data_IF_620780817636
#
_entry.id   IF_620780817636
#
_cell.length_a   1.000
_cell.length_b   1.000
_cell.length_c   1.000
_cell.angle_alpha   90.00
_cell.angle_beta   90.00
_cell.angle_gamma   90.00
#
_symmetry.space_group_name_H-M   'P 1'
#
loop_
_entity.id
_entity.type
_entity.pdbx_description
1 polymer ?
#
# COMPACT_ATOMS: atom_id res chain seq x y z
N UNK A 1 17.23 3.10 3.89
CA UNK A 1 17.41 3.22 2.66
C UNK A 1 17.11 4.06 1.29
N UNK A 2 17.19 4.29 0.06
CA UNK A 2 16.35 5.27 -0.11
C UNK A 2 15.27 5.98 -0.36
N UNK A 3 14.32 6.87 0.03
CA UNK A 3 12.87 7.27 -0.23
C UNK A 3 12.85 7.20 -1.63
N UNK A 4 10.85 7.06 -1.52
CA UNK A 4 10.61 6.91 -2.42
C UNK A 4 10.29 8.76 -3.21
N UNK A 5 10.77 8.92 -4.22
CA UNK A 5 9.95 10.31 -4.78
C UNK A 5 8.76 10.63 -5.15
N UNK A 6 7.97 11.18 -4.89
CA UNK A 6 6.55 10.81 -5.16
C UNK A 6 5.70 12.49 -5.36
N UNK A 7 5.42 12.88 -6.43
CA UNK A 7 5.06 14.36 -6.76
C UNK A 7 3.15 14.48 -6.30
N UNK A 8 2.40 15.04 -5.83
CA UNK A 8 1.13 15.10 -5.91
C UNK A 8 0.82 17.19 -6.20
N UNK A 9 -0.35 16.67 -6.69
CA UNK A 9 -1.52 17.96 -6.86
C UNK A 9 -2.33 17.81 -5.27
N UNK A 10 -2.49 19.14 -4.67
CA UNK A 10 -3.55 19.16 -3.41
C UNK A 10 -4.07 20.45 -4.33
N UNK A 11 -5.82 19.87 -4.40
CA UNK A 11 -6.87 20.56 -4.50
C UNK A 11 -7.02 21.08 -3.42
N UNK A 12 -7.16 22.54 -3.93
CA UNK A 12 -7.39 23.48 -2.38
C UNK A 12 -8.98 23.18 -1.83
N UNK A 13 -9.28 23.15 -0.62
CA UNK A 13 -10.74 22.99 -0.14
C UNK A 13 -10.95 21.47 0.06
N UNK A 14 -10.35 20.67 -1.03
CA UNK A 14 -10.82 19.25 -1.08
C UNK A 14 -10.12 18.23 0.20
N UNK A 15 -10.36 17.73 0.43
CA UNK A 15 -9.60 16.23 1.41
C UNK A 15 -8.44 15.96 0.61
N UNK A 16 -6.91 16.23 1.09
CA UNK A 16 -6.07 15.09 0.39
C UNK A 16 -5.92 13.71 1.10
N UNK A 17 -5.99 12.53 0.54
CA UNK A 17 -5.79 11.33 1.31
C UNK A 17 -4.62 10.58 0.79
N UNK A 18 -3.44 9.93 0.68
CA UNK A 18 -2.83 9.07 0.56
C UNK A 18 -2.62 7.78 0.81
N UNK A 19 -2.27 6.40 0.20
CA UNK A 19 -2.19 5.33 1.32
C UNK A 19 -1.14 4.49 0.59
N UNK A 20 -0.52 4.15 1.93
CA UNK A 20 1.06 3.48 0.91
C UNK A 20 0.89 2.11 1.87
N UNK A 21 1.80 1.22 0.97
CA UNK A 21 2.31 -0.01 1.86
C UNK A 21 3.69 0.05 2.18
N UNK A 22 4.26 -0.27 2.67
CA UNK A 22 5.44 -0.28 2.91
C UNK A 22 6.04 -2.04 2.66
N UNK A 23 6.86 -2.60 1.83
CA UNK A 23 7.19 -3.95 1.41
C UNK A 23 8.95 -4.48 1.09
N UNK A 24 8.97 -5.12 1.47
CA UNK A 24 10.63 -5.69 0.94
C UNK A 24 10.40 -5.24 -0.87
N UNK A 25 12.42 -5.25 -1.14
CA UNK A 25 12.06 -5.53 -2.41
C UNK A 25 12.48 -6.53 -3.46
N UNK A 26 12.44 -8.05 -2.65
CA UNK A 26 12.64 -8.92 -2.48
C UNK A 26 11.31 -9.82 -2.86
N UNK A 27 10.65 -10.17 -3.89
CA UNK A 27 9.61 -11.07 -4.40
C UNK A 27 10.00 -12.32 -3.46
N UNK A 28 8.87 -12.80 -2.96
CA UNK A 28 8.48 -14.39 -2.41
C UNK A 28 7.83 -15.31 -3.54
N UNK A 29 7.57 -16.41 -3.34
CA UNK A 29 7.29 -16.94 -4.61
C UNK A 29 7.23 -18.22 -3.58
N UNK A 30 5.51 -19.07 -3.87
CA UNK A 30 5.46 -20.24 -3.61
C UNK A 30 4.39 -21.21 -4.56
N UNK A 31 4.58 -22.31 -4.78
CA UNK A 31 3.93 -23.20 -5.94
C UNK A 31 2.56 -23.63 -5.66
N UNK A 32 2.00 -23.63 -6.84
CA UNK A 32 -0.11 -23.92 -6.70
C UNK A 32 0.24 -25.25 -6.63
N UNK A 33 -0.54 -25.79 -5.69
CA UNK A 33 -0.73 -27.59 -5.71
C UNK A 33 -2.12 -27.87 -6.39
N UNK A 34 -3.26 -26.65 -5.82
CA UNK A 34 -4.16 -26.60 -6.43
C UNK A 34 -5.12 -25.21 -6.48
N UNK A 35 -6.28 -25.22 -7.40
CA UNK A 35 -7.05 -24.25 -7.09
C UNK A 35 -8.79 -24.87 -6.99
N UNK A 36 -9.38 -24.10 -6.83
CA UNK A 36 -10.62 -24.33 -6.03
C UNK A 36 -11.33 -23.87 -6.90
N UNK A 37 -12.44 -24.60 -7.61
CA UNK A 37 -13.43 -24.25 -8.24
C UNK A 37 -14.77 -23.35 -7.69
N UNK A 38 -14.59 -22.75 -6.97
CA UNK A 38 -15.19 -22.27 -5.83
C UNK A 38 -16.02 -20.77 -5.25
N UNK A 39 -16.77 -20.27 -4.86
CA UNK A 39 -17.18 -18.81 -4.83
C UNK A 39 -16.88 -18.96 -2.84
N UNK A 40 -16.38 -18.60 -2.37
CA UNK A 40 -15.24 -17.60 -2.91
C UNK A 40 -14.26 -18.43 -3.38
N UNK A 41 -13.55 -17.94 -3.81
CA UNK A 41 -11.97 -18.71 -4.82
C UNK A 41 -10.88 -19.24 -3.79
N UNK A 42 -10.28 -20.45 -3.52
CA UNK A 42 -8.97 -20.94 -2.55
C UNK A 42 -8.15 -21.23 -3.98
N UNK A 43 -7.03 -20.67 -3.41
CA UNK A 43 -5.56 -21.61 -3.89
C UNK A 43 -4.68 -21.53 -2.79
N UNK A 44 -4.28 -23.11 -2.78
CA UNK A 44 -3.36 -24.46 -2.08
C UNK A 44 -2.34 -23.60 -2.05
N UNK A 45 -1.16 -23.88 -1.78
CA UNK A 45 0.07 -23.93 -2.04
C UNK A 45 0.77 -25.14 -2.02
N UNK A 46 1.83 -25.15 -2.23
CA UNK A 46 2.68 -26.41 -2.34
C UNK A 46 3.43 -27.12 -1.07
N UNK A 47 4.01 -25.68 -0.24
CA UNK A 47 4.22 -25.16 1.41
C UNK A 47 3.99 -24.18 1.97
N UNK A 48 3.99 -24.02 3.16
CA UNK A 48 3.97 -22.49 4.17
C UNK A 48 4.26 -21.44 3.13
N UNK A 49 3.37 -20.01 2.66
CA UNK A 49 3.39 -19.54 2.17
C UNK A 49 3.95 -17.96 2.83
N UNK A 50 3.35 -18.12 4.22
CA UNK A 50 3.51 -16.85 5.22
C UNK A 50 3.11 -15.36 4.82
N UNK A 51 1.93 -15.25 3.86
CA UNK A 51 1.03 -14.23 3.38
C UNK A 51 0.28 -13.85 4.55
N UNK A 52 0.65 -12.71 5.06
CA UNK A 52 -0.69 -12.26 5.81
C UNK A 52 -1.77 -12.66 5.37
N UNK A 53 -2.99 -12.32 6.12
CA UNK A 53 -4.40 -11.70 5.84
C UNK A 53 -4.51 -10.45 5.25
N UNK A 54 -5.37 -9.81 4.49
CA UNK A 54 -5.36 -8.47 3.89
C UNK A 54 -4.25 -8.27 2.78
N UNK A 55 -3.19 -9.40 2.78
CA UNK A 55 -2.25 -8.61 1.71
C UNK A 55 -2.01 -9.44 0.48
N UNK A 56 -1.68 -8.18 -0.27
CA UNK A 56 -1.54 -8.72 -1.80
C UNK A 56 -0.78 -9.46 -2.49
N UNK A 57 -1.22 -10.46 -3.25
CA UNK A 57 -0.24 -10.86 -4.19
C UNK A 57 -0.75 -11.52 -5.50
N UNK A 58 0.29 -11.70 -6.27
CA UNK A 58 0.09 -11.70 -8.02
C UNK A 58 0.20 -13.70 -7.88
N UNK A 59 -0.73 -14.15 -8.78
CA UNK A 59 -0.98 -15.25 -9.66
C UNK A 59 -0.83 -15.22 -11.12
N UNK A 60 0.64 -16.66 -11.50
CA UNK A 60 0.55 -16.22 -12.43
C UNK A 60 1.36 -17.99 -13.19
N UNK A 61 1.25 -18.56 -14.13
CA UNK A 61 1.59 -19.24 -14.78
C UNK A 61 0.92 -20.65 -14.39
N UNK A 62 -0.22 -20.37 -14.05
CA UNK A 62 -1.74 -21.67 -13.94
C UNK A 62 -1.90 -22.41 -15.39
N UNK A 63 -1.86 -23.63 -15.39
CA UNK A 63 -2.14 -24.08 -16.67
C UNK A 63 -3.49 -24.80 -16.18
N UNK A 64 -4.83 -24.79 -17.25
CA UNK A 64 -6.17 -24.96 -16.64
C UNK A 64 -7.18 -23.52 -16.75
N UNK A 65 -6.98 -23.32 -15.17
CA UNK A 65 -7.48 -22.26 -14.78
C UNK A 65 -6.72 -20.99 -15.61
N UNK A 66 -6.48 -20.96 -16.24
CA UNK A 66 -5.92 -19.49 -16.96
C UNK A 66 -7.03 -18.17 -16.90
N UNK A 67 -7.59 -17.96 -16.55
CA UNK A 67 -9.00 -16.63 -16.13
C UNK A 67 -8.04 -16.47 -14.70
N UNK A 68 -7.26 -17.29 -13.76
CA UNK A 68 -6.74 -16.49 -12.28
C UNK A 68 -5.37 -15.87 -12.78
N UNK A 69 -4.50 -16.46 -14.00
CA UNK A 69 -3.36 -15.61 -14.15
C UNK A 69 -3.70 -13.68 -14.46
N UNK A 70 -2.87 -13.16 -13.64
CA UNK A 70 -2.48 -11.70 -13.64
C UNK A 70 -1.75 -11.73 -14.18
N UNK A 71 -1.95 -10.42 -15.59
CA UNK A 71 -0.82 -10.07 -16.56
C UNK A 71 -0.44 -8.81 -16.46
N UNK A 72 -1.06 -8.04 -15.63
CA UNK A 72 -0.33 -6.72 -15.68
C UNK A 72 0.17 -6.88 -14.07
N UNK A 73 1.15 -5.75 -14.21
CA UNK A 73 2.27 -6.03 -13.12
C UNK A 73 1.81 -4.96 -11.77
N UNK A 74 0.43 -4.18 -12.10
CA UNK A 74 -0.10 -3.88 -11.33
C UNK A 74 -1.66 -4.32 -10.39
N UNK A 75 -1.57 -5.79 -11.16
CA UNK A 75 -2.51 -6.20 -10.41
C UNK A 75 -2.51 -7.35 -9.70
N UNK A 76 -3.24 -7.44 -8.41
CA UNK A 76 -2.99 -8.27 -7.64
C UNK A 76 -4.55 -8.77 -6.75
N UNK A 77 -4.31 -9.79 -5.95
CA UNK A 77 -5.20 -9.97 -4.96
C UNK A 77 -5.81 -9.78 -3.92
N UNK A 78 -6.05 -9.78 -2.96
CA UNK A 78 -5.91 -9.95 -1.88
C UNK A 78 -6.49 -11.13 -0.97
N UNK A 79 -5.46 -11.75 -0.01
CA UNK A 79 -5.55 -12.68 0.50
C UNK A 79 -6.59 -12.43 1.83
N UNK A 80 -7.55 -12.20 1.71
CA UNK A 80 -8.91 -12.29 2.32
C UNK A 80 -8.70 -13.03 3.99
N UNK A 81 -8.66 -13.93 3.82
CA UNK A 81 -8.31 -14.90 4.61
C UNK A 81 -7.14 -16.45 4.28
N UNK A 82 -6.18 -16.90 5.22
CA UNK A 82 -5.47 -17.38 5.27
C UNK A 82 -4.84 -18.55 5.90
N UNK A 83 -4.57 -19.93 5.61
CA UNK A 83 -3.91 -20.76 6.42
C UNK A 83 -2.20 -20.54 6.30
N UNK A 84 -1.64 -22.15 6.41
CA UNK A 84 -0.41 -22.09 6.49
C UNK A 84 0.14 -21.77 4.78
N UNK A 85 -0.76 -22.88 4.39
CA UNK A 85 -0.92 -22.92 2.89
C UNK A 85 -2.04 -22.68 1.90
N UNK A 86 -3.25 -22.23 2.24
CA UNK A 86 -4.18 -21.49 1.50
C UNK A 86 -4.52 -20.38 1.53
N UNK A 87 -4.47 -19.47 0.37
CA UNK A 87 -4.92 -18.22 0.42
C UNK A 87 -6.31 -18.44 -0.29
N UNK A 88 -7.69 -17.65 0.46
CA UNK A 88 -9.07 -17.23 -0.36
C UNK A 88 -9.06 -15.87 -0.45
N UNK A 89 -9.79 -15.65 -1.70
CA UNK A 89 -9.98 -14.19 -2.18
C UNK A 89 -11.35 -14.31 -2.27
N UNK A 90 -12.00 -13.55 -1.29
CA UNK A 90 -13.49 -12.92 -1.36
C UNK A 90 -14.03 -12.40 -2.90
N UNK A 91 -13.35 -11.70 -3.19
CA UNK A 91 -13.99 -11.09 -4.29
C UNK A 91 -14.22 -12.09 -5.71
N UNK A 92 -13.46 -13.27 -5.86
CA UNK A 92 -13.48 -14.33 -6.81
C UNK A 92 -14.31 -15.17 -6.83
N UNK A 93 -15.44 -15.13 -7.82
CA UNK A 93 -15.74 -16.52 -8.15
C UNK A 93 -15.38 -17.13 -9.30
N UNK A 94 -14.69 -18.41 -9.02
CA UNK A 94 -14.01 -19.12 -10.13
C UNK A 94 -14.77 -20.32 -9.88
N UNK A 95 -15.88 -20.61 -9.66
CA UNK A 95 -17.14 -21.51 -9.69
C UNK A 95 -17.32 -22.21 -11.67
N UNK A 96 -17.00 -21.41 -12.22
CA UNK A 96 -17.08 -20.95 -13.71
C UNK A 96 -16.29 -21.06 -14.56
N UNK A 97 -14.60 -21.26 -13.79
CA UNK A 97 -14.16 -20.89 -14.50
C UNK A 97 -12.95 -22.33 -15.32
N UNK A 98 -12.00 -22.36 -15.73
CA UNK A 98 -11.87 -23.68 -16.13
C UNK A 98 -11.22 -24.46 -14.82
N UNK A 99 -10.87 -25.71 -14.80
CA UNK A 99 -10.67 -26.46 -13.75
C UNK A 99 -9.33 -26.09 -14.15
N UNK A 100 -8.54 -25.84 -12.83
CA UNK A 100 -7.15 -26.08 -12.46
C UNK A 100 -6.36 -27.27 -12.91
N UNK A 101 -5.61 -27.63 -13.87
CA UNK A 101 -4.40 -28.82 -14.36
C UNK A 101 -3.15 -28.84 -13.36
N UNK A 102 -2.09 -27.76 -13.98
CA UNK A 102 -1.27 -27.95 -13.11
C UNK A 102 -0.32 -26.05 -12.81
N UNK A 103 0.57 -26.32 -12.67
CA UNK A 103 1.80 -25.18 -12.62
C UNK A 103 0.89 -23.94 -11.52
N UNK A 104 1.65 -22.96 -11.87
CA UNK A 104 1.42 -21.47 -11.20
C UNK A 104 2.73 -21.53 -10.21
N UNK A 105 2.54 -19.82 -9.82
CA UNK A 105 2.88 -19.58 -8.35
C UNK A 105 2.26 -18.38 -8.11
N UNK A 106 2.22 -18.05 -7.06
CA UNK A 106 1.44 -17.21 -5.92
C UNK A 106 3.14 -16.58 -5.88
N UNK A 107 2.90 -14.65 -6.21
CA UNK A 107 4.29 -13.86 -5.58
C UNK A 107 3.69 -12.92 -4.89
N UNK A 108 4.58 -12.64 -4.01
CA UNK A 108 4.59 -11.03 -3.12
C UNK A 108 5.38 -10.66 -2.57
N UNK A 109 5.59 -9.48 -2.49
CA UNK A 109 6.62 -8.82 -1.48
C UNK A 109 6.62 -9.05 -0.04
N UNK A 110 7.46 -9.20 1.04
CA UNK A 110 6.74 -9.50 2.53
C UNK A 110 5.91 -7.70 2.73
N UNK A 111 5.37 -7.60 3.28
CA UNK A 111 5.39 -6.38 4.25
C UNK A 111 6.43 -6.29 5.65
N UNK A 112 6.15 -5.01 5.66
CA UNK A 112 7.56 -4.91 6.79
C UNK A 112 6.16 -4.44 8.18
N UNK A 113 6.75 -5.05 9.47
CA UNK A 113 6.39 -4.33 10.39
C UNK A 113 6.12 -3.14 11.12
N UNK A 114 4.74 -2.42 10.95
CA UNK A 114 4.84 -1.29 11.07
C UNK A 114 4.48 -0.80 13.02
N UNK A 115 4.24 -2.21 13.43
CA UNK A 115 4.17 -1.82 15.21
C UNK A 115 5.16 -1.71 15.91
N UNK A 116 5.17 -0.32 16.55
CA UNK A 116 5.98 0.33 17.48
C UNK A 116 6.45 1.37 16.63
N UNK A 117 6.09 2.00 15.18
CA UNK A 117 6.29 2.80 14.06
C UNK A 117 5.64 4.28 14.66
N UNK A 118 6.13 5.38 14.68
CA UNK A 118 5.65 6.50 14.80
C UNK A 118 5.92 7.20 13.24
N UNK A 119 5.12 8.20 12.92
CA UNK A 119 5.31 8.86 11.26
C UNK A 119 4.95 10.27 12.18
N UNK A 120 6.23 11.32 11.00
CA UNK A 120 5.80 12.63 11.25
C UNK A 120 6.23 13.15 9.57
N UNK A 121 5.11 13.67 9.13
CA UNK A 121 5.81 15.22 7.55
C UNK A 121 5.34 16.27 7.92
N UNK A 122 6.35 16.80 7.45
CA UNK A 122 6.17 18.28 7.26
C UNK A 122 6.22 19.03 6.10
N UNK A 123 5.52 19.78 5.30
CA UNK A 123 5.43 20.82 4.26
C UNK A 123 5.78 21.70 4.53
N UNK A 124 6.94 22.03 3.51
CA UNK A 124 7.55 23.58 3.70
C UNK A 124 7.77 24.02 2.25
N UNK A 125 7.81 25.70 2.17
CA UNK A 125 7.82 26.11 0.73
C UNK A 125 9.36 25.96 -0.22
N UNK A 126 10.25 25.75 0.45
CA UNK A 126 11.49 24.95 0.48
C UNK A 126 12.11 24.43 1.38
N UNK A 127 13.36 23.28 0.91
CA UNK A 127 14.32 22.96 1.54
C UNK A 127 14.95 23.68 2.88
N UNK A 128 15.07 24.85 2.25
CA UNK A 128 16.05 25.69 3.23
C UNK A 128 15.07 26.23 4.58
N UNK A 129 13.49 26.58 4.00
CA UNK A 129 12.70 27.53 5.05
C UNK A 129 12.38 27.16 5.88
N UNK A 130 12.76 28.21 6.84
CA UNK A 130 12.65 27.74 8.36
C UNK A 130 11.19 27.53 9.09
N UNK A 131 10.21 27.89 8.59
CA UNK A 131 8.77 27.95 9.05
C UNK A 131 7.99 26.82 8.08
N UNK A 132 7.53 25.88 8.96
CA UNK A 132 6.50 25.10 8.68
C UNK A 132 5.26 25.24 7.87
N UNK A 133 4.48 25.08 6.87
CA UNK A 133 3.44 25.09 6.06
C UNK A 133 2.79 24.28 7.18
N UNK A 134 2.87 22.81 7.14
CA UNK A 134 2.04 22.23 8.09
C UNK A 134 2.82 20.49 8.32
N UNK A 135 2.37 20.77 9.71
CA UNK A 135 3.05 19.12 10.30
C UNK A 135 1.82 18.37 10.13
N UNK A 136 2.44 16.87 10.26
CA UNK A 136 1.46 16.00 10.21
C UNK A 136 2.16 15.04 11.19
N UNK A 137 1.61 14.28 12.11
CA UNK A 137 2.01 13.47 12.58
C UNK A 137 1.27 11.86 13.10
N UNK A 138 1.65 11.27 13.48
CA UNK A 138 0.71 9.56 14.20
C UNK A 138 0.02 10.66 15.36
N UNK A 139 0.70 11.13 16.03
CA UNK A 139 -0.13 11.64 17.02
C UNK A 139 -1.17 12.82 16.87
N UNK A 140 -1.20 13.15 16.23
CA UNK A 140 -2.23 14.49 15.81
C UNK A 140 -3.31 14.07 14.68
N UNK A 141 -3.33 12.95 14.13
CA UNK A 141 -4.19 12.25 13.36
C UNK A 141 -3.83 12.74 11.85
N UNK A 142 -2.93 13.15 11.46
CA UNK A 142 -2.38 13.69 9.94
C UNK A 142 -2.16 12.35 9.53
N UNK A 143 -0.92 11.64 9.57
CA UNK A 143 -0.57 10.11 9.46
C UNK A 143 -1.16 9.40 10.02
N UNK A 144 -1.62 7.83 9.54
CA UNK A 144 -2.53 6.66 10.38
C UNK A 144 -1.58 5.88 10.39
N UNK A 145 -1.20 5.07 10.99
CA UNK A 145 -0.54 3.59 10.92
C UNK A 145 -1.24 2.36 11.07
N UNK A 146 -1.74 1.57 10.18
CA UNK A 146 -2.32 0.67 10.53
C UNK A 146 -1.61 -0.72 10.11
N UNK A 147 -1.36 -1.50 11.21
CA UNK A 147 -0.93 -2.55 11.34
C UNK A 147 -1.58 -3.97 11.13
N UNK A 148 -2.86 -3.65 10.98
CA UNK A 148 -3.73 -4.90 10.51
C UNK A 148 -3.88 -5.21 9.24
N UNK A 149 -3.82 -3.94 7.79
CA UNK A 149 -3.42 -3.99 6.67
C UNK A 149 -2.43 -3.24 6.21
N UNK A 150 -1.37 -3.35 7.22
CA UNK A 150 0.06 -2.65 6.61
C UNK A 150 0.35 -1.52 5.74
N UNK A 151 -0.38 -0.64 6.24
CA UNK A 151 -0.93 0.83 5.66
C UNK A 151 0.07 1.96 6.36
N UNK A 152 0.22 3.01 5.40
CA UNK A 152 0.40 4.68 6.17
C UNK A 152 -0.12 5.79 5.16
N UNK A 153 -1.06 5.99 6.17
CA UNK A 153 -2.22 7.37 5.21
C UNK A 153 -1.56 8.47 6.00
N UNK A 154 -1.48 9.49 4.67
CA UNK A 154 -1.41 10.98 4.80
C UNK A 154 -2.89 11.56 4.82
N UNK A 155 -3.56 12.05 5.46
CA UNK A 155 -4.71 13.24 5.46
C UNK A 155 -4.47 14.14 6.07
N UNK A 156 -4.93 15.12 4.79
CA UNK A 156 -5.15 16.45 5.29
C UNK A 156 -6.35 16.81 4.94
N UNK A 157 -6.80 17.14 5.96
CA UNK A 157 -8.63 17.04 5.82
C UNK A 157 -8.83 18.63 5.40
N UNK A 158 -9.99 19.35 4.56
CA UNK A 158 -10.58 20.28 3.55
C UNK A 158 -10.00 21.73 4.38
N UNK A 159 -10.14 21.71 5.73
CA UNK A 159 -10.41 23.22 6.08
C UNK A 159 -8.79 23.22 6.44
N UNK A 160 -8.06 22.59 6.24
CA UNK A 160 -6.52 22.63 5.91
C UNK A 160 -5.76 23.24 4.92
N UNK A 161 -6.58 21.87 3.69
CA UNK A 161 -6.14 22.35 2.00
C UNK A 161 -6.49 23.57 1.85
N UNK A 162 -7.78 24.20 2.60
CA UNK A 162 -8.53 25.25 2.49
C UNK A 162 -7.70 26.63 2.39
N UNK A 163 -6.25 26.72 3.09
CA UNK A 163 -5.36 27.85 4.00
C UNK A 163 -3.93 27.93 3.57
N UNK A 164 -3.94 26.57 2.40
CA UNK A 164 -3.00 26.81 1.77
C UNK A 164 -2.88 27.73 0.83
N UNK A 165 -1.83 28.77 0.83
CA UNK A 165 -1.35 29.87 -0.75
C UNK A 165 -0.03 29.53 -1.39
N UNK A 166 0.39 28.32 -1.10
CA UNK A 166 1.76 27.85 -1.49
C UNK A 166 1.64 27.74 -3.27
N UNK A 167 2.49 28.36 -4.38
CA UNK A 167 1.98 27.57 -5.98
C UNK A 167 2.81 25.95 -5.95
N UNK A 168 4.20 25.95 -4.87
CA UNK A 168 4.37 24.86 -5.24
C UNK A 168 5.35 24.52 -3.54
N UNK A 169 5.58 23.62 -3.06
CA UNK A 169 5.92 23.23 -2.20
C UNK A 169 6.80 21.82 -2.16
N UNK A 170 7.26 21.67 -0.58
CA UNK A 170 8.26 20.52 -0.96
C UNK A 170 7.67 19.82 0.60
N UNK A 171 7.94 17.94 0.44
CA UNK A 171 7.38 17.64 1.30
C UNK A 171 8.79 16.38 1.91
N UNK A 172 8.72 15.72 2.99
CA UNK A 172 9.36 14.81 3.67
C UNK A 172 8.49 14.17 4.69
N UNK A 173 8.26 13.00 4.95
CA UNK A 173 7.46 12.11 5.54
C UNK A 173 8.82 11.07 5.75
N UNK A 174 8.77 10.47 7.28
CA UNK A 174 9.68 10.36 8.09
C UNK A 174 9.10 8.88 9.13
N UNK A 175 9.61 7.92 8.70
CA UNK A 175 9.26 6.64 10.05
C UNK A 175 10.37 6.86 11.02
N UNK A 176 9.49 5.89 12.61
CA UNK A 176 10.96 6.08 13.27
C UNK A 176 10.19 4.94 14.15
N UNK A 177 11.29 4.02 14.29
CA UNK A 177 10.81 2.50 14.88
C UNK A 177 10.70 2.59 16.42
N UNK A 178 10.59 1.47 17.11
CA UNK A 178 10.91 1.89 18.42
C UNK A 178 12.01 1.56 19.37
N UNK A 179 13.41 2.06 18.30
CA UNK A 179 14.75 1.95 18.96
C UNK A 179 15.05 3.53 18.33
N UNK A 180 13.66 4.08 17.98
CA UNK A 180 14.68 5.44 17.62
C UNK A 180 15.26 5.77 15.95
N UNK A 181 15.19 4.57 15.55
CA UNK A 181 16.16 5.14 14.33
C UNK A 181 14.81 5.79 13.00
N UNK A 182 15.31 6.53 12.79
CA UNK A 182 14.28 7.51 11.91
C UNK A 182 15.05 7.71 10.10
N UNK A 183 13.64 6.65 9.42
CA UNK A 183 14.01 6.47 7.72
C UNK A 183 13.27 7.57 7.47
N UNK A 184 13.86 8.36 6.47
CA UNK A 184 12.64 9.09 5.33
C UNK A 184 12.33 7.78 4.21
N UNK A 185 11.14 7.79 4.41
CA UNK A 185 10.09 7.08 3.72
C UNK A 185 9.85 7.72 2.42
N UNK A 186 9.22 8.58 2.49
CA UNK A 186 8.74 9.66 1.09
C UNK A 186 9.36 10.86 1.40
N UNK A 187 9.43 11.38 -0.15
CA UNK A 187 10.32 12.91 -0.75
C UNK A 187 9.49 13.39 -1.77
N UNK A 188 9.00 14.49 -2.00
CA UNK A 188 8.71 15.11 -3.02
C UNK A 188 8.47 16.47 -3.15
N UNK A 189 7.25 17.27 -4.42
CA UNK A 189 7.06 18.08 -4.30
C UNK A 189 5.43 18.41 -4.40
N UNK A 190 5.45 19.37 -4.41
CA UNK A 190 3.55 19.37 -3.77
C UNK A 190 3.28 20.71 -4.49
N UNK A 191 2.16 20.60 -6.15
CA UNK A 191 1.72 21.36 -6.48
C UNK A 191 0.21 21.92 -5.88
N UNK A 192 -0.31 23.44 -5.66
CA UNK A 192 -1.56 23.67 -5.17
C UNK A 192 -2.46 23.76 -6.40
N UNK A 193 -3.50 23.25 -6.03
CA UNK A 193 -4.14 23.71 -7.52
C UNK A 193 -5.47 24.28 -6.96
N UNK A 194 -5.69 25.57 -7.30
CA UNK A 194 -6.73 26.65 -6.32
C UNK A 194 -8.01 26.01 -6.80
N UNK A 195 -9.22 26.51 -5.14
CA UNK A 195 -10.03 26.40 -5.66
C UNK A 195 -11.01 27.44 -6.63
N UNK A 196 -11.88 26.75 -7.51
CA UNK A 196 -12.70 27.71 -8.11
C UNK A 196 -14.18 27.93 -7.51
N UNK A 197 -14.46 27.14 -6.29
CA UNK A 197 -15.81 26.75 -6.21
C UNK A 197 -15.75 27.67 -4.53
N UNK A 198 -16.26 28.53 -4.39
CA UNK A 198 -16.47 29.62 -2.87
C UNK A 198 -17.72 29.80 -2.28
#
# INVERSE_FOLDING_TARGET
>A
MTPAKLNYKIYQGSTFFETFRWESQTKQYAQISTIAKSAPCVITTSANHNIPVNWRFRVTGVSGMKEINQIGDDEYYLATSVTSNTLTINQLNSSNFTAYTSGGVVEWNTPIPLVGYTAQMQIRETLDSATTILELTSSNGGILIDNTNYTISINIPANQTRLFTFATAVYSLELTDSSGIVETFLTGNLTLVQEVTR
#
